data_IF_387577001525
#
_entry.id   IF_387577001525
#
_cell.length_a   1.000
_cell.length_b   1.000
_cell.length_c   1.000
_cell.angle_alpha   90.00
_cell.angle_beta   90.00
_cell.angle_gamma   90.00
#
_symmetry.space_group_name_H-M   'P 1'
#
loop_
_entity.id
_entity.type
_entity.pdbx_description
1 polymer ?
#
# COMPACT_ATOMS: atom_id res chain seq x y z
N UNK A 1 -9.83 12.05 -37.56
CA UNK A 1 -9.44 10.49 -37.34
C UNK A 1 -8.63 9.96 -38.86
N UNK A 2 -9.73 10.31 -40.06
CA UNK A 2 -8.79 9.78 -41.38
C UNK A 2 -7.14 10.38 -41.98
N UNK A 3 -7.35 11.45 -41.28
CA UNK A 3 -6.07 11.69 -41.68
C UNK A 3 -4.89 11.22 -41.21
N UNK A 4 -5.10 11.18 -39.63
CA UNK A 4 -3.91 10.59 -39.00
C UNK A 4 -3.52 9.02 -39.71
N UNK A 5 -4.19 8.54 -39.65
CA UNK A 5 -4.19 6.88 -40.66
C UNK A 5 -3.03 6.94 -41.95
N UNK A 6 -4.08 7.78 -42.77
CA UNK A 6 -3.32 8.20 -44.32
C UNK A 6 -1.27 8.73 -43.71
N UNK A 7 -1.21 9.68 -43.02
CA UNK A 7 0.34 9.64 -42.75
C UNK A 7 1.15 8.60 -42.36
N UNK A 8 0.36 7.92 -41.39
CA UNK A 8 1.12 6.46 -40.46
C UNK A 8 1.23 5.59 -41.70
N UNK A 9 0.40 5.33 -42.97
CA UNK A 9 0.42 4.60 -44.50
C UNK A 9 1.87 5.27 -44.95
N UNK A 10 2.14 6.61 -45.27
CA UNK A 10 2.78 7.45 -45.87
C UNK A 10 4.28 6.88 -45.44
N UNK A 11 4.37 7.06 -43.87
CA UNK A 11 5.18 6.77 -43.35
C UNK A 11 6.09 5.52 -43.19
N UNK A 12 5.05 4.57 -43.42
CA UNK A 12 5.63 3.37 -43.78
C UNK A 12 6.03 2.55 -44.61
N UNK A 13 4.98 3.14 -45.85
CA UNK A 13 5.77 3.22 -46.94
C UNK A 13 6.79 4.23 -47.46
N UNK A 14 7.34 5.00 -47.38
CA UNK A 14 8.65 5.41 -47.01
C UNK A 14 9.87 4.75 -46.71
N UNK A 15 9.53 4.51 -45.31
CA UNK A 15 10.73 2.82 -44.55
C UNK A 15 10.92 2.33 -45.70
N UNK A 16 9.49 1.37 -46.14
CA UNK A 16 9.25 -0.14 -46.92
C UNK A 16 10.35 0.23 -48.28
N UNK A 17 10.36 1.96 -49.08
CA UNK A 17 10.94 2.28 -50.13
C UNK A 17 12.41 2.36 -50.23
N UNK A 18 13.15 2.32 -48.84
CA UNK A 18 14.39 2.81 -48.61
C UNK A 18 14.82 1.76 -47.79
N UNK A 19 14.21 0.30 -47.73
CA UNK A 19 14.99 -0.63 -47.61
C UNK A 19 15.05 -1.35 -48.71
N UNK A 20 15.06 -1.13 -49.75
CA UNK A 20 14.52 -1.46 -50.85
C UNK A 20 15.96 -1.22 -52.12
N UNK A 21 16.12 0.23 -51.65
CA UNK A 21 17.14 0.48 -52.35
C UNK A 21 18.47 0.44 -51.32
N UNK A 22 18.87 -0.47 -50.85
CA UNK A 22 20.28 -0.95 -50.31
C UNK A 22 20.67 -1.77 -49.90
N UNK A 23 20.68 -3.20 -50.36
CA UNK A 23 20.43 -4.66 -50.11
C UNK A 23 21.83 -4.72 -49.51
N UNK A 24 23.19 -3.90 -49.49
CA UNK A 24 24.08 -4.84 -48.43
C UNK A 24 23.98 -3.98 -47.22
N UNK A 25 22.90 -3.10 -46.70
CA UNK A 25 22.71 -2.84 -45.38
C UNK A 25 21.81 -3.77 -44.47
N UNK A 26 20.93 -4.54 -45.50
CA UNK A 26 19.91 -6.35 -44.52
C UNK A 26 21.25 -7.13 -44.67
N UNK A 27 22.44 -7.38 -44.66
CA UNK A 27 22.58 -8.90 -43.69
C UNK A 27 22.91 -8.68 -42.32
N UNK A 28 22.76 -7.27 -42.18
CA UNK A 28 23.71 -7.19 -40.95
C UNK A 28 22.47 -6.65 -39.86
N UNK A 29 21.33 -6.77 -40.56
CA UNK A 29 20.31 -6.57 -39.62
C UNK A 29 19.13 -7.74 -39.53
N UNK A 30 19.60 -8.64 -40.28
CA UNK A 30 18.10 -9.60 -39.94
C UNK A 30 19.23 -10.69 -38.88
N UNK A 31 19.02 -10.28 -38.26
CA UNK A 31 19.25 -11.75 -36.77
C UNK A 31 18.25 -11.51 -35.69
N UNK A 32 17.99 -10.36 -35.28
CA UNK A 32 17.34 -10.46 -34.16
C UNK A 32 15.38 -9.70 -34.33
N UNK A 33 14.28 -10.38 -33.93
CA UNK A 33 13.35 -9.51 -34.22
C UNK A 33 13.66 -8.18 -33.53
N UNK A 34 13.31 -6.79 -34.17
CA UNK A 34 13.23 -5.36 -33.88
C UNK A 34 12.52 -5.68 -32.18
N UNK A 35 13.00 -6.04 -31.27
CA UNK A 35 12.57 -5.65 -29.66
C UNK A 35 12.61 -4.15 -29.89
N UNK A 36 11.50 -4.36 -28.52
CA UNK A 36 10.80 -2.54 -28.66
C UNK A 36 11.63 -2.48 -27.49
N UNK A 37 12.78 -3.57 -26.80
CA UNK A 37 13.49 -3.10 -25.73
C UNK A 37 14.76 -2.67 -26.02
N UNK A 38 14.98 -2.77 -27.58
CA UNK A 38 16.14 -3.02 -28.05
C UNK A 38 16.76 -0.92 -28.61
N UNK A 39 16.00 -0.39 -28.52
CA UNK A 39 15.32 0.88 -28.75
C UNK A 39 16.45 1.79 -27.54
N UNK A 40 17.20 2.86 -28.34
CA UNK A 40 17.77 3.85 -27.01
C UNK A 40 16.54 4.50 -26.34
N UNK A 41 16.88 4.85 -24.98
CA UNK A 41 16.27 5.43 -24.33
C UNK A 41 15.32 6.46 -24.46
N UNK A 42 15.82 7.14 -25.04
CA UNK A 42 15.17 8.37 -25.91
C UNK A 42 14.19 8.36 -26.60
N UNK A 43 14.54 7.45 -27.86
CA UNK A 43 12.82 6.91 -28.88
C UNK A 43 12.02 6.00 -27.98
N UNK A 44 12.49 5.29 -26.89
CA UNK A 44 11.46 4.54 -25.91
C UNK A 44 10.76 6.11 -25.24
N UNK A 45 11.21 6.94 -24.78
CA UNK A 45 10.09 7.92 -23.58
C UNK A 45 9.90 8.83 -25.23
N UNK A 46 10.19 9.11 -26.56
CA UNK A 46 9.28 9.97 -27.35
C UNK A 46 8.24 8.75 -27.48
N UNK A 47 8.21 7.35 -27.61
CA UNK A 47 7.16 6.91 -27.99
C UNK A 47 6.22 6.67 -26.89
N UNK A 48 6.56 6.43 -25.24
CA UNK A 48 5.91 6.38 -24.39
C UNK A 48 5.32 7.97 -24.12
N UNK A 49 5.79 9.47 -24.60
CA UNK A 49 4.64 10.80 -24.73
C UNK A 49 4.00 10.08 -25.36
N UNK A 50 3.37 9.69 -26.33
CA UNK A 50 2.34 9.59 -27.84
C UNK A 50 1.50 8.47 -27.46
N UNK A 51 1.36 8.07 -26.07
CA UNK A 51 0.80 7.17 -25.63
C UNK A 51 -0.33 7.50 -24.61
N UNK A 52 -1.73 7.06 -24.28
CA UNK A 52 -2.90 7.79 -23.64
C UNK A 52 -2.20 7.25 -21.94
N UNK A 53 -2.76 7.74 -20.95
CA UNK A 53 -2.71 7.27 -19.69
C UNK A 53 -3.08 5.70 -19.70
N UNK A 54 -4.19 5.07 -20.23
CA UNK A 54 -4.08 3.84 -20.47
C UNK A 54 -3.50 2.99 -21.07
N UNK A 55 -3.11 3.34 -22.07
CA UNK A 55 -1.75 2.80 -22.53
C UNK A 55 -0.64 2.69 -21.65
N UNK A 56 -0.41 4.05 -21.33
CA UNK A 56 1.15 3.90 -20.16
C UNK A 56 0.66 2.74 -19.10
N UNK A 57 -0.08 2.75 -18.84
CA UNK A 57 -0.58 1.89 -17.54
C UNK A 57 -0.50 0.30 -18.33
N UNK A 58 -0.86 -0.02 -19.39
CA UNK A 58 -0.82 -1.30 -19.81
C UNK A 58 0.95 -1.61 -20.19
N UNK A 59 1.29 -0.33 -21.13
CA UNK A 59 2.96 -0.39 -21.36
C UNK A 59 3.73 -0.88 -20.01
N UNK A 60 3.38 -0.52 -19.20
CA UNK A 60 4.21 -0.66 -17.39
C UNK A 60 3.57 -2.17 -16.97
N UNK A 61 2.37 -2.50 -17.21
CA UNK A 61 2.01 -4.12 -16.82
C UNK A 61 3.09 -4.78 -17.92
N UNK A 62 2.98 -4.27 -18.64
CA UNK A 62 3.82 -6.21 -19.60
C UNK A 62 4.69 -6.09 -19.15
N UNK A 63 5.94 -4.85 -18.47
CA UNK A 63 7.48 -5.55 -18.80
C UNK A 63 8.16 -4.49 -17.32
N UNK A 64 9.23 -5.37 -16.42
CA UNK A 64 9.76 -4.78 -15.67
C UNK A 64 10.48 -3.53 -15.84
N UNK A 65 11.12 -3.55 -17.67
CA UNK A 65 12.11 -2.43 -17.69
C UNK A 65 11.18 -1.24 -18.04
N UNK A 66 9.98 -0.81 -18.87
CA UNK A 66 9.00 -0.46 -18.62
C UNK A 66 8.01 -0.11 -17.43
N UNK A 67 8.01 -1.03 -16.50
CA UNK A 67 7.89 -0.16 -15.21
C UNK A 67 8.62 0.95 -14.27
N UNK A 68 10.00 0.42 -14.83
CA UNK A 68 11.25 1.07 -14.18
C UNK A 68 11.24 3.17 -15.13
N UNK A 69 11.10 2.47 -16.02
CA UNK A 69 11.21 4.26 -17.11
C UNK A 69 10.01 4.88 -17.23
N UNK A 70 9.02 4.52 -17.04
CA UNK A 70 7.67 5.24 -16.82
C UNK A 70 7.26 5.54 -15.30
N UNK A 71 6.95 6.82 -15.12
CA UNK A 71 6.97 7.57 -14.18
C UNK A 71 5.57 6.64 -13.00
N UNK A 72 5.55 6.16 -11.78
CA UNK A 72 4.85 5.96 -11.00
C UNK A 72 3.14 6.74 -10.88
N UNK A 73 1.86 6.35 -11.61
CA UNK A 73 0.89 6.61 -12.14
C UNK A 73 0.32 7.33 -10.39
N UNK A 74 -0.32 8.42 -10.33
CA UNK A 74 -1.00 8.83 -9.10
C UNK A 74 -2.03 7.86 -8.52
N UNK A 75 -2.57 7.85 -7.33
CA UNK A 75 -3.51 7.05 -7.20
C UNK A 75 -5.13 7.68 -7.84
N UNK A 76 -5.06 8.68 -7.89
CA UNK A 76 -6.16 9.24 -8.48
C UNK A 76 -6.57 8.56 -9.79
N UNK A 77 -5.68 8.94 -10.59
CA UNK A 77 -5.64 8.49 -11.89
C UNK A 77 -5.71 6.63 -12.01
N UNK A 78 -5.28 6.08 -11.38
CA UNK A 78 -5.30 4.51 -11.14
C UNK A 78 -7.08 4.52 -10.39
N UNK A 79 -7.46 4.96 -10.18
CA UNK A 79 -9.12 4.82 -10.03
C UNK A 79 -10.05 5.55 -10.84
N UNK A 80 -9.44 6.15 -11.65
CA UNK A 80 -9.95 6.76 -12.74
C UNK A 80 -9.74 5.53 -13.84
N UNK A 81 -8.62 4.79 -14.21
CA UNK A 81 -8.77 3.93 -14.89
C UNK A 81 -9.67 2.71 -14.53
N UNK A 82 -9.27 2.18 -12.98
CA UNK A 82 -10.38 1.02 -12.52
C UNK A 82 -11.74 0.80 -13.16
N UNK A 83 -12.25 2.72 -13.09
CA UNK A 83 -13.51 2.71 -13.50
C UNK A 83 -13.93 2.24 -15.19
N UNK A 84 -12.85 2.49 -15.76
CA UNK A 84 -13.34 1.75 -17.40
C UNK A 84 -13.43 0.67 -17.65
N UNK A 85 -14.20 0.24 -18.76
CA UNK A 85 -15.04 -0.58 -19.13
C UNK A 85 -13.97 -1.87 -19.50
N UNK A 86 -12.51 -1.61 -19.96
CA UNK A 86 -11.21 -2.79 -20.34
C UNK A 86 -11.00 -3.08 -18.49
N UNK A 87 -10.97 -2.23 -17.42
CA UNK A 87 -10.53 -2.53 -15.87
C UNK A 87 -11.65 -3.09 -15.39
N UNK A 88 -12.81 -3.31 -15.44
CA UNK A 88 -14.28 -3.94 -14.98
C UNK A 88 -14.15 -5.33 -15.84
N UNK A 89 -14.17 -5.44 -17.32
CA UNK A 89 -14.09 -7.17 -17.91
C UNK A 89 -12.55 -8.00 -17.38
N UNK A 90 -11.60 -6.86 -17.40
CA UNK A 90 -10.20 -7.74 -16.48
C UNK A 90 -10.40 -7.85 -14.76
N UNK A 91 -11.39 -7.20 -14.70
CA UNK A 91 -11.37 -7.54 -12.82
C UNK A 91 -10.28 -6.88 -12.63
N UNK A 92 -9.84 -5.37 -13.12
CA UNK A 92 -8.24 -4.86 -12.34
C UNK A 92 -9.08 -4.02 -11.24
N UNK A 93 -8.48 -4.17 -10.56
CA UNK A 93 -8.24 -3.01 -8.95
C UNK A 93 -7.32 -2.01 -8.68
N UNK A 94 -7.43 -0.67 -7.96
CA UNK A 94 -5.92 -0.30 -7.52
C UNK A 94 -5.68 -0.55 -6.52
N UNK A 95 -4.47 -0.84 -5.95
CA UNK A 95 -4.00 -0.89 -4.76
C UNK A 95 -3.67 0.39 -4.43
N UNK A 96 -3.36 1.68 -3.65
CA UNK A 96 -3.02 2.33 -2.54
C UNK A 96 -1.51 2.00 -2.91
N UNK A 97 -0.63 0.84 -1.64
CA UNK A 97 0.41 1.36 -1.72
C UNK A 97 1.68 0.80 -2.79
N UNK A 98 1.19 0.24 -3.34
CA UNK A 98 1.68 -0.59 -4.62
C UNK A 98 2.19 0.54 -6.19
N UNK A 99 1.04 1.51 -5.67
CA UNK A 99 0.11 1.73 -7.26
C UNK A 99 0.49 1.29 -8.37
N UNK A 100 -0.16 0.19 -8.23
CA UNK A 100 -1.30 -0.93 -9.45
C UNK A 100 -2.27 -1.19 -9.82
N UNK A 101 -2.73 -0.89 -11.05
CA UNK A 101 -3.80 -2.26 -11.26
C UNK A 101 -3.60 -3.65 -10.88
N UNK A 102 -4.05 -4.10 -9.96
CA UNK A 102 -4.06 -5.96 -9.87
C UNK A 102 -5.46 -6.32 -10.18
N UNK A 103 -5.18 -7.67 -10.88
CA UNK A 103 -6.64 -8.53 -10.25
C UNK A 103 -6.89 -8.50 -9.29
N UNK A 104 -8.64 -8.42 -9.23
CA UNK A 104 -9.91 -9.15 -7.78
C UNK A 104 -8.84 -10.23 -7.17
N UNK A 105 -8.52 -11.19 -7.76
CA UNK A 105 -7.99 -12.36 -6.72
C UNK A 105 -6.63 -12.23 -6.22
N UNK A 106 -5.55 -10.73 -6.48
CA UNK A 106 -4.75 -9.95 -5.65
C UNK A 106 -5.38 -9.37 -4.18
N UNK A 107 -6.25 -9.15 -3.96
CA UNK A 107 -7.18 -8.63 -2.60
C UNK A 107 -7.90 -9.98 -1.99
N UNK A 108 -8.12 -9.01 -0.65
CA UNK A 108 -9.00 -9.17 -0.04
C UNK A 108 -10.51 -9.56 -0.02
N UNK A 109 -11.23 -10.34 -0.43
CA UNK A 109 -12.80 -10.81 -0.37
C UNK A 109 -13.67 -9.03 0.32
N UNK A 110 -12.99 -8.44 1.67
CA UNK A 110 -13.18 -7.81 2.16
C UNK A 110 -12.80 -6.29 1.12
N UNK A 111 -11.65 -6.80 1.06
CA UNK A 111 -11.21 -4.89 -0.27
C UNK A 111 -11.87 -5.20 -1.67
N UNK A 112 -12.55 -6.35 -2.01
CA UNK A 112 -13.25 -6.46 -3.32
C UNK A 112 -14.75 -5.85 -3.17
N UNK A 113 -15.36 -6.97 -1.90
CA UNK A 113 -16.52 -6.38 -1.63
C UNK A 113 -17.21 -5.00 -1.11
N UNK A 114 -16.26 -4.16 -0.88
CA UNK A 114 -16.32 -2.78 -0.58
C UNK A 114 -16.80 -2.21 -1.63
N UNK A 115 -16.88 -2.79 -2.98
CA UNK A 115 -17.19 -2.32 -4.22
C UNK A 115 -18.12 -2.58 -4.42
N UNK A 116 -18.37 -3.57 -4.89
CA UNK A 116 -19.42 -4.86 -5.68
C UNK A 116 -20.42 -4.74 -5.47
N UNK A 117 -21.17 -4.80 -4.12
CA UNK A 117 -22.16 -5.46 -3.41
C UNK A 117 -23.38 -4.31 -2.66
N UNK A 118 -23.08 -3.15 -2.49
CA UNK A 118 -23.44 -2.03 -1.96
C UNK A 118 -23.97 -0.83 -2.80
N UNK A 119 -22.80 -0.76 -4.41
CA UNK A 119 -23.14 0.38 -5.51
C UNK A 119 -23.65 0.51 -6.66
N UNK A 120 -24.74 0.60 -6.74
CA UNK A 120 -25.04 1.50 -8.00
C UNK A 120 -24.73 2.95 -7.67
N UNK A 121 -23.85 3.17 -6.66
CA UNK A 121 -23.26 4.86 -6.16
C UNK A 121 -22.00 4.40 -6.27
N UNK A 122 -21.17 4.71 -7.10
CA UNK A 122 -19.58 4.40 -7.03
C UNK A 122 -19.39 5.16 -5.54
N UNK A 123 -19.28 4.51 -4.21
CA UNK A 123 -18.52 4.65 -3.08
C UNK A 123 -17.09 5.39 -3.41
N UNK A 124 -16.67 6.31 -3.82
CA UNK A 124 -15.12 6.37 -4.07
C UNK A 124 -14.00 6.50 -2.87
N UNK A 125 -14.84 6.69 -1.90
CA UNK A 125 -14.45 6.69 -0.48
C UNK A 125 -13.29 5.84 0.29
N UNK A 126 -13.68 4.41 -0.17
CA UNK A 126 -13.26 3.40 0.45
C UNK A 126 -12.12 2.93 -0.85
N UNK A 127 -12.73 2.52 -2.08
CA UNK A 127 -11.80 2.36 -2.64
C UNK A 127 -10.16 2.96 -2.64
N UNK A 128 -9.73 4.36 -2.45
CA UNK A 128 -8.61 4.60 -2.16
C UNK A 128 -7.59 3.66 -0.78
N UNK A 129 -8.62 3.42 0.18
CA UNK A 129 -8.18 2.59 1.09
C UNK A 129 -7.74 1.59 0.75
N UNK A 130 -8.27 0.60 -0.55
CA UNK A 130 -7.52 -0.95 -0.65
C UNK A 130 -6.14 -1.01 -1.02
N UNK A 131 -5.97 -1.99 -0.85
CA UNK A 131 -4.34 -2.44 -0.99
C UNK A 131 -4.82 -4.14 -1.39
N UNK A 132 -3.63 -4.57 -2.36
CA UNK A 132 -3.62 -6.48 -2.60
C UNK A 132 -3.17 -6.72 -0.96
N UNK A 133 -3.05 -8.09 -1.00
CA UNK A 133 -2.19 -9.03 -0.05
C UNK A 133 -0.95 -9.07 -0.12
N UNK A 134 0.08 -8.72 -1.06
CA UNK A 134 1.21 -8.26 -0.96
C UNK A 134 1.82 -7.29 -0.05
N UNK A 135 1.31 -6.84 -0.84
CA UNK A 135 1.33 -5.12 0.01
C UNK A 135 1.24 -5.07 1.41
N UNK A 136 -0.29 -6.14 1.69
CA UNK A 136 -0.80 -5.67 2.99
C UNK A 136 0.10 -6.83 4.28
N UNK A 137 0.49 -7.62 3.35
CA UNK A 137 1.63 -8.61 4.03
C UNK A 137 2.92 -7.74 3.94
N UNK A 138 3.67 -6.80 3.26
CA UNK A 138 4.95 -6.44 3.74
C UNK A 138 4.70 -4.85 3.93
N UNK A 139 4.17 -4.17 4.08
CA UNK A 139 4.19 -2.65 4.21
C UNK A 139 4.07 -2.80 6.03
N UNK A 140 5.44 -2.62 6.54
CA UNK A 140 5.26 -2.33 7.90
C UNK A 140 4.50 -2.04 8.65
N UNK A 141 3.74 -2.34 9.77
CA UNK A 141 2.88 -1.86 10.35
C UNK A 141 3.27 -0.68 11.17
N UNK A 142 4.77 -0.88 10.99
CA UNK A 142 5.35 0.77 11.76
C UNK A 142 4.82 2.06 11.27
N UNK A 143 4.84 1.84 10.29
CA UNK A 143 4.87 3.06 8.88
C UNK A 143 3.22 4.08 9.54
N UNK A 144 3.40 5.25 9.81
CA UNK A 144 2.41 5.65 10.32
C UNK A 144 1.41 5.83 9.55
N UNK A 145 0.04 5.54 9.50
CA UNK A 145 -0.79 5.60 8.77
C UNK A 145 -1.24 4.30 7.46
N UNK A 146 0.41 4.00 7.81
CA UNK A 146 0.28 2.49 6.34
C UNK A 146 -0.90 1.39 7.02
N UNK A 147 -2.03 0.65 6.48
CA UNK A 147 -3.18 -0.24 6.99
C UNK A 147 -2.51 -1.59 6.08
N UNK A 148 -2.21 -2.30 7.06
CA UNK A 148 -1.47 -4.15 6.77
C UNK A 148 -2.43 -4.61 7.60
N UNK A 149 -2.16 -5.96 6.84
CA UNK A 149 -2.63 -7.37 7.75
C UNK A 149 -1.48 -7.47 8.80
N UNK A 150 -2.03 -7.35 9.93
CA UNK A 150 -1.78 -7.31 11.29
C UNK A 150 -1.42 -9.09 11.51
N UNK A 151 -0.61 -9.13 12.70
CA UNK A 151 -0.39 -10.74 12.97
C UNK A 151 -2.06 -11.46 13.71
N UNK A 152 -2.14 -12.63 12.89
CA UNK A 152 -3.14 -13.52 13.72
C UNK A 152 -4.60 -12.74 12.75
N UNK A 153 -4.29 -11.99 11.70
CA UNK A 153 -5.47 -11.37 11.08
C UNK A 153 -6.02 -12.63 9.81
N UNK A 154 -7.36 -12.87 9.90
CA UNK A 154 -7.91 -13.87 9.26
C UNK A 154 -8.30 -13.10 7.90
N UNK A 155 -7.98 -13.60 7.13
CA UNK A 155 -8.24 -12.77 5.17
C UNK A 155 -9.29 -14.04 4.88
N UNK A 156 -10.00 -13.17 3.99
CA UNK A 156 -10.85 -14.47 3.12
C UNK A 156 -10.24 -14.12 1.56
N UNK A 157 -9.82 -14.84 1.02
CA UNK A 157 -9.62 -14.48 -0.98
C UNK A 157 -10.41 -15.79 -1.86
N UNK A 158 -11.19 -15.14 -2.35
CA UNK A 158 -11.94 -15.79 -2.96
C UNK A 158 -13.13 -16.89 -2.16
N UNK A 159 -13.34 -16.25 -1.07
CA UNK A 159 -13.93 -17.47 -0.56
C UNK A 159 -13.24 -18.48 0.61
N UNK A 160 -12.04 -18.88 0.75
CA UNK A 160 -11.09 -19.59 1.30
C UNK A 160 -10.25 -18.39 2.58
N UNK A 161 -10.72 -19.24 3.66
CA UNK A 161 -9.74 -18.28 4.64
C UNK A 161 -8.28 -18.80 4.66
N UNK A 162 -7.52 -17.63 5.31
CA UNK A 162 -6.36 -17.75 5.30
C UNK A 162 -5.94 -16.59 6.30
N UNK A 163 -4.78 -17.13 7.11
CA UNK A 163 -4.14 -16.37 8.43
C UNK A 163 -2.85 -15.78 8.46
N UNK A 164 -2.27 -14.54 9.00
CA UNK A 164 -1.51 -14.59 8.78
C UNK A 164 -0.89 -14.89 10.32
N UNK A 165 0.40 -15.71 10.68
CA UNK A 165 0.75 -16.47 11.36
C UNK A 165 1.17 -15.49 12.42
N UNK A 166 1.07 -15.32 13.86
CA UNK A 166 0.91 -14.69 14.83
C UNK A 166 2.50 -14.35 15.36
N UNK A 167 3.31 -15.56 15.07
CA UNK A 167 4.80 -15.58 15.35
C UNK A 167 5.66 -15.69 14.06
N UNK A 168 5.71 -16.10 13.02
CA UNK A 168 6.74 -15.94 11.39
C UNK A 168 6.21 -15.04 10.60
N UNK A 169 4.54 -14.59 10.58
CA UNK A 169 3.83 -14.05 9.45
C UNK A 169 3.69 -14.47 8.38
N UNK A 170 3.74 -15.60 8.27
CA UNK A 170 3.69 -17.07 7.26
C UNK A 170 2.18 -16.86 7.03
N UNK A 171 1.74 -16.18 5.25
CA UNK A 171 0.70 -16.51 4.94
C UNK A 171 0.00 -17.71 4.50
N UNK A 172 -0.82 -18.46 5.21
CA UNK A 172 -1.12 -19.56 4.73
C UNK A 172 -2.70 -19.87 4.85
N UNK A 173 -3.14 -20.80 4.02
CA UNK A 173 -4.79 -20.84 4.00
C UNK A 173 -5.08 -21.40 5.82
N UNK A 174 -6.38 -21.26 5.64
CA UNK A 174 -6.93 -21.82 7.10
C UNK A 174 -7.43 -23.29 6.85
N UNK A 175 -6.58 -24.02 7.69
CA UNK A 175 -7.32 -26.07 7.81
C UNK A 175 -9.06 -25.80 7.96
N UNK A 176 -9.74 -25.82 7.25
CA UNK A 176 -11.47 -25.81 7.33
C UNK A 176 -11.41 -27.42 7.82
N UNK A 177 -12.31 -27.94 8.99
CA UNK A 177 -12.57 -27.39 9.78
C UNK A 177 -11.95 -26.80 10.86
N UNK A 178 -12.09 -25.26 11.50
CA UNK A 178 -10.80 -24.89 12.31
C UNK A 178 -11.66 -24.78 13.63
N UNK A 179 -11.57 -25.88 14.25
CA UNK A 179 -11.62 -26.65 15.50
C UNK A 179 -10.59 -26.57 16.22
N UNK A 180 -9.45 -26.25 15.99
CA UNK A 180 -7.92 -25.90 16.42
C UNK A 180 -8.34 -23.99 16.93
N UNK A 181 -7.27 -23.84 18.03
CA UNK A 181 -6.82 -22.52 18.04
C UNK A 181 -6.29 -21.85 17.48
N UNK A 182 -6.94 -20.83 17.10
CA UNK A 182 -5.86 -19.56 15.70
C UNK A 182 -4.31 -19.83 15.70
N UNK A 183 -3.56 -20.44 16.57
CA UNK A 183 -2.20 -20.12 16.52
C UNK A 183 -1.19 -21.89 16.45
N UNK A 184 -2.26 -22.74 16.27
CA UNK A 184 -1.98 -23.80 16.43
C UNK A 184 -0.87 -24.68 15.08
N UNK A 185 -0.81 -23.85 14.04
CA UNK A 185 -0.26 -24.38 12.80
C UNK A 185 0.78 -23.48 12.31
N UNK A 186 1.62 -22.92 12.91
CA UNK A 186 2.78 -22.20 12.74
C UNK A 186 3.86 -23.83 12.83
N UNK A 187 4.80 -23.84 11.99
CA UNK A 187 5.32 -25.22 11.86
C UNK A 187 6.58 -24.44 12.96
N UNK A 188 7.18 -23.50 12.62
CA UNK A 188 7.69 -23.10 14.13
C UNK A 188 7.62 -22.46 15.06
N UNK A 189 6.47 -23.51 15.59
CA UNK A 189 5.94 -23.66 17.16
C UNK A 189 5.36 -22.10 17.23
N UNK A 190 4.06 -22.23 18.06
CA UNK A 190 3.17 -21.31 18.76
C UNK A 190 4.37 -21.14 20.14
N UNK A 191 4.90 -20.43 20.86
CA UNK A 191 5.75 -19.72 22.34
C UNK A 191 4.31 -18.81 22.63
N UNK A 192 3.42 -18.87 23.44
CA UNK A 192 2.34 -17.94 23.71
C UNK A 192 3.34 -17.10 24.48
N UNK A 193 4.52 -17.37 25.10
CA UNK A 193 5.09 -16.38 26.46
C UNK A 193 6.37 -15.79 25.99
N UNK A 194 6.77 -15.59 24.48
CA UNK A 194 7.69 -14.78 24.04
C UNK A 194 7.85 -13.99 23.48
N UNK A 195 7.97 -12.68 23.57
CA UNK A 195 8.08 -11.28 22.88
C UNK A 195 9.55 -11.53 22.51
N UNK A 196 9.49 -11.56 20.84
CA UNK A 196 10.73 -11.10 20.38
C UNK A 196 11.19 -9.47 20.10
N UNK A 197 11.89 -9.11 21.46
CA UNK A 197 12.01 -7.97 21.50
C UNK A 197 13.87 -7.56 20.60
N UNK A 198 13.79 -7.68 19.83
CA UNK A 198 15.43 -6.99 19.03
C UNK A 198 16.16 -8.22 19.12
N UNK A 199 15.70 -9.47 18.51
CA UNK A 199 16.05 -10.71 18.57
C UNK A 199 16.54 -11.20 19.85
N UNK A 200 15.85 -11.37 20.88
CA UNK A 200 16.01 -11.82 22.23
C UNK A 200 14.54 -12.10 22.20
N UNK A 201 14.39 -13.14 22.75
CA UNK A 201 12.97 -13.83 23.41
C UNK A 201 13.08 -13.85 24.93
N UNK A 202 12.43 -12.68 25.39
CA UNK A 202 11.87 -12.32 26.89
C UNK A 202 10.35 -13.02 27.40
N UNK A 203 10.67 -13.12 28.40
CA UNK A 203 9.63 -14.15 29.14
C UNK A 203 8.73 -13.22 29.20
N UNK A 204 6.90 -13.11 28.53
CA UNK A 204 6.03 -12.46 28.24
C UNK A 204 5.36 -11.78 29.88
N UNK A 205 5.42 -12.95 30.83
CA UNK A 205 5.49 -12.49 31.82
C UNK A 205 6.42 -11.61 32.70
N UNK A 206 8.08 -11.54 32.63
CA UNK A 206 8.76 -10.97 33.17
C UNK A 206 8.45 -9.52 32.58
N UNK A 207 8.66 -9.40 31.18
CA UNK A 207 8.05 -8.74 30.54
C UNK A 207 6.92 -7.54 30.87
N UNK A 208 5.93 -7.93 31.23
CA UNK A 208 4.36 -7.64 31.30
C UNK A 208 4.86 -6.68 33.00
N UNK A 209 5.81 -7.65 33.79
CA UNK A 209 5.99 -6.73 35.33
C UNK A 209 6.45 -5.60 35.24
N UNK A 210 7.36 -5.50 34.55
CA UNK A 210 8.47 -4.37 34.00
C UNK A 210 7.89 -3.38 33.60
N UNK A 211 6.83 -3.65 32.25
CA UNK A 211 5.92 -2.88 31.49
C UNK A 211 5.00 -2.15 33.20
N UNK A 212 4.48 -3.01 33.82
CA UNK A 212 3.71 -2.17 35.14
C UNK A 212 4.22 -1.49 36.04
N UNK A 213 5.59 -1.78 36.05
CA UNK A 213 6.58 -0.82 37.21
C UNK A 213 6.72 0.39 36.83
N UNK A 214 7.54 0.36 34.75
CA UNK A 214 7.48 1.50 34.47
C UNK A 214 6.22 2.14 34.34
N UNK A 215 5.24 1.92 34.62
CA UNK A 215 4.07 2.42 34.18
C UNK A 215 3.80 3.38 35.25
N UNK A 216 3.77 2.35 36.64
CA UNK A 216 3.51 3.13 37.93
C UNK A 216 4.27 4.21 38.28
N UNK A 217 6.02 4.00 37.87
CA UNK A 217 6.72 5.08 38.32
C UNK A 217 7.02 6.57 37.25
N UNK A 218 5.98 6.53 36.05
CA UNK A 218 5.60 7.33 35.51
C UNK A 218 4.26 8.38 35.88
N UNK A 219 3.06 7.68 36.27
CA UNK A 219 2.69 8.35 37.37
C UNK A 219 2.71 9.03 38.52
N UNK A 220 3.44 8.08 39.35
CA UNK A 220 3.67 8.66 40.59
C UNK A 220 5.07 10.00 40.09
N UNK A 221 5.87 9.92 38.94
CA UNK A 221 6.55 11.04 39.05
C UNK A 221 5.63 12.24 38.56
N UNK A 222 4.85 11.90 37.89
CA UNK A 222 3.45 12.96 37.12
C UNK A 222 2.59 13.58 38.39
N UNK A 223 2.57 12.76 39.28
CA UNK A 223 2.07 13.07 40.84
C UNK A 223 2.57 13.80 41.24
N UNK A 224 3.91 13.67 41.53
CA UNK A 224 4.54 14.19 42.37
C UNK A 224 4.83 15.49 41.64
N UNK A 225 5.19 16.10 40.36
CA UNK A 225 5.19 17.27 39.61
C UNK A 225 4.08 18.12 39.69
N UNK A 226 2.76 17.56 39.68
CA UNK A 226 1.35 18.06 40.06
C UNK A 226 0.94 18.50 41.43
N UNK A 227 1.77 17.85 42.71
CA UNK A 227 1.93 18.32 43.79
C UNK A 227 2.65 19.59 43.92
N UNK A 228 4.11 19.56 43.11
CA UNK A 228 4.42 20.67 43.46
C UNK A 228 4.15 21.53 42.77
N UNK A 229 3.59 21.48 41.58
CA UNK A 229 2.98 22.90 40.98
C UNK A 229 1.91 23.55 41.66
N UNK A 230 0.64 22.72 42.77
CA UNK A 230 -0.02 22.88 43.27
C UNK A 230 0.37 23.73 44.54
N UNK A 231 1.39 23.16 45.31
CA UNK A 231 2.40 23.80 46.39
C UNK A 231 2.96 24.98 45.84
N UNK A 232 3.43 25.35 45.06
CA UNK A 232 3.74 26.98 44.16
C UNK A 232 2.85 27.68 44.21
N UNK A 233 1.57 27.33 43.28
CA UNK A 233 0.70 27.89 43.46
C UNK A 233 -0.02 28.31 44.79
N UNK A 234 -0.37 27.63 45.62
CA UNK A 234 -0.64 27.79 46.67
C UNK A 234 0.13 28.55 47.29
N UNK A 235 1.31 28.78 47.62
CA UNK A 235 2.38 29.65 48.27
C UNK A 235 2.49 31.06 47.78
N UNK A 236 2.54 30.82 46.65
CA UNK A 236 2.38 32.18 45.91
C UNK A 236 0.70 33.18 45.94
N UNK A 237 -0.43 32.89 46.29
CA UNK A 237 -1.54 32.88 46.75
C UNK A 237 -1.34 33.85 48.11
N UNK A 238 -0.58 33.79 48.81
CA UNK A 238 -0.36 34.05 50.64
C UNK A 238 0.16 35.05 50.13
N UNK A 239 0.44 35.92 49.03
CA UNK A 239 0.84 37.50 48.79
C UNK A 239 -0.46 38.70 48.31
N UNK A 240 -1.95 37.98 47.65
CA UNK A 240 -2.88 38.81 47.57
C UNK A 240 -3.57 39.27 48.71
N UNK A 241 -2.84 39.91 49.51
CA UNK A 241 -3.92 40.90 49.92
C UNK A 241 -4.92 41.59 49.98
N UNK A 242 -6.00 41.08 49.77
CA UNK A 242 -7.16 41.81 49.34
C UNK A 242 -7.22 43.29 49.49
N UNK A 243 -6.87 44.04 49.14
CA UNK A 243 -7.07 45.25 49.89
C UNK A 243 -8.22 45.57 48.64
N UNK A 244 -9.34 45.87 50.09
CA UNK A 244 -10.38 46.04 49.97
C UNK A 244 -11.26 47.08 49.07
N UNK A 245 -11.68 46.68 47.69
CA UNK A 245 -12.61 47.57 47.10
C UNK A 245 -13.98 48.22 48.04
N UNK A 246 -14.51 49.30 48.46
CA UNK A 246 -15.55 49.37 49.23
C UNK A 246 -16.90 48.77 48.23
N UNK A 247 -17.71 48.27 49.22
CA UNK A 247 -19.41 48.37 48.08
C UNK A 247 -19.73 49.29 48.16
N UNK A 248 -19.86 50.39 46.87
CA UNK A 248 -20.80 51.26 46.82
C UNK A 248 -20.89 51.62 45.67
N UNK A 249 -20.72 50.44 45.02
CA UNK A 249 -21.11 50.36 43.63
C UNK A 249 -21.43 49.45 42.74
N UNK A 250 -22.65 48.81 43.32
CA UNK A 250 -23.90 48.04 43.14
C UNK A 250 -25.44 48.31 42.97
#
# INVERSE_FOLDING_TARGET
MKWQLEKAGQFLQRIRRRIRSHPESLEAVATKPFALLALPAELLLEVISHLSFEDTVYLRMTSRQFRDFIPKPSQEALLIIEDTEWAIQNELLTCNHCLRLRQSVKFADKMVMANWKRCRGRGRKEASLRFCIECGLTVPWRTPGARGYSRGHNIRVQGAGYQVCKNCRLFEPVPFPSNGPPWSWCRNGYESDRKNIDGKFEDLASWKEKYQQTAKQRDESQNKEQAMAYAVIVNHRHGLEFHGLPPSCL
#
